data_IF_330340356724
#
_entry.id   IF_330340356724
#
_cell.length_a   1.000
_cell.length_b   1.000
_cell.length_c   1.000
_cell.angle_alpha   90.00
_cell.angle_beta   90.00
_cell.angle_gamma   90.00
#
_symmetry.space_group_name_H-M   'P 1'
#
loop_
_entity.id
_entity.type
_entity.pdbx_description
1 polymer ?
#
# COMPACT_ATOMS: atom_id res chain seq x y z
N UNK A 1 -20.36 -8.11 -32.02
CA UNK A 1 -20.34 -6.71 -31.96
C UNK A 1 -20.95 -6.07 -30.71
N UNK A 2 -20.63 -5.40 -30.07
CA UNK A 2 -21.09 -4.46 -28.52
C UNK A 2 -22.98 -3.75 -29.04
N UNK A 3 -23.62 -4.08 -28.33
CA UNK A 3 -24.66 -2.91 -27.75
C UNK A 3 -24.96 -2.81 -26.36
N UNK A 4 -24.62 -1.56 -25.93
CA UNK A 4 -24.89 -1.10 -24.76
C UNK A 4 -25.93 -1.72 -23.87
N UNK A 5 -25.59 -2.02 -22.53
CA UNK A 5 -26.74 -2.10 -21.89
C UNK A 5 -27.06 -1.10 -20.97
N UNK A 6 -28.64 -0.63 -21.28
CA UNK A 6 -29.20 0.23 -21.43
C UNK A 6 -29.66 -0.32 -20.25
N UNK A 7 -29.90 1.11 -19.47
CA UNK A 7 -30.34 0.92 -17.85
C UNK A 7 -32.04 -0.10 -18.00
N UNK A 8 -31.74 -1.48 -17.39
CA UNK A 8 -32.91 -2.03 -17.26
C UNK A 8 -34.21 -1.14 -17.03
N UNK A 9 -35.02 -0.61 -17.43
CA UNK A 9 -35.96 -0.12 -16.76
C UNK A 9 -37.12 -0.69 -15.53
N UNK A 10 -36.32 -2.03 -15.58
CA UNK A 10 -37.71 -2.63 -14.85
C UNK A 10 -36.79 -3.35 -13.59
N UNK A 11 -35.74 -2.70 -13.73
CA UNK A 11 -34.09 -3.05 -12.63
C UNK A 11 -35.28 -2.00 -11.51
N UNK A 12 -35.94 -1.48 -11.22
CA UNK A 12 -36.20 -0.17 -10.43
C UNK A 12 -37.79 -1.22 -10.21
N UNK A 13 -38.52 -1.75 -10.88
CA UNK A 13 -40.07 -1.90 -10.49
C UNK A 13 -39.34 -3.83 -9.96
N UNK A 14 -38.71 -4.53 -10.17
CA UNK A 14 -38.01 -5.35 -9.83
C UNK A 14 -37.14 -5.41 -8.46
N UNK A 15 -36.51 -4.28 -8.24
CA UNK A 15 -36.14 -4.09 -7.04
C UNK A 15 -37.56 -3.59 -5.57
N UNK A 16 -38.46 -2.98 -5.83
CA UNK A 16 -39.69 -2.44 -5.66
C UNK A 16 -40.52 -3.71 -4.68
N UNK A 17 -40.66 -4.53 -6.18
CA UNK A 17 -41.67 -5.56 -5.57
C UNK A 17 -40.75 -6.60 -5.08
N UNK A 18 -39.39 -7.02 -4.92
CA UNK A 18 -38.76 -7.66 -4.65
C UNK A 18 -38.87 -7.44 -2.94
N UNK A 19 -38.56 -6.65 -2.34
CA UNK A 19 -39.35 -6.14 -0.83
C UNK A 19 -40.03 -6.75 -0.28
N UNK A 20 -41.46 -6.42 -1.36
CA UNK A 20 -42.86 -6.62 -0.95
C UNK A 20 -43.16 -8.26 -1.37
N UNK A 21 -42.57 -9.05 -2.15
CA UNK A 21 -42.45 -10.51 -2.19
C UNK A 21 -41.42 -11.02 -0.97
N UNK A 22 -40.51 -10.61 -0.53
CA UNK A 22 -39.85 -10.84 0.32
C UNK A 22 -40.42 -10.99 1.86
N UNK A 23 -41.01 -10.01 2.32
CA UNK A 23 -41.50 -9.54 3.53
C UNK A 23 -42.85 -10.18 3.16
N UNK A 24 -43.35 -10.59 2.06
CA UNK A 24 -44.54 -11.41 2.04
C UNK A 24 -44.62 -12.60 2.04
N UNK A 25 -43.43 -13.28 1.51
CA UNK A 25 -43.02 -14.92 1.81
C UNK A 25 -42.21 -15.29 3.33
N UNK A 26 -41.89 -14.29 3.96
CA UNK A 26 -41.64 -14.16 5.51
C UNK A 26 -42.73 -14.11 6.20
N UNK A 27 -43.47 -13.11 6.06
CA UNK A 27 -44.86 -13.05 6.39
C UNK A 27 -45.42 -14.71 6.19
N UNK A 28 -45.38 -15.50 5.50
CA UNK A 28 -46.49 -16.54 5.41
C UNK A 28 -45.40 -17.87 6.05
N UNK A 29 -44.54 -17.55 6.64
CA UNK A 29 -43.85 -18.54 7.44
C UNK A 29 -42.54 -19.36 6.79
N UNK A 30 -42.15 -18.70 5.57
CA UNK A 30 -40.95 -19.64 5.14
C UNK A 30 -39.53 -18.63 5.92
N UNK A 31 -38.49 -19.49 5.36
CA UNK A 31 -37.23 -19.25 5.95
C UNK A 31 -36.38 -18.22 5.17
N UNK A 32 -35.26 -17.40 5.80
CA UNK A 32 -34.61 -17.53 4.81
C UNK A 32 -33.50 -18.35 3.48
N UNK A 33 -33.67 -19.44 4.18
CA UNK A 33 -33.08 -20.66 3.45
C UNK A 33 -34.22 -21.00 2.08
N UNK A 34 -35.42 -20.96 2.22
CA UNK A 34 -36.32 -20.98 1.55
C UNK A 34 -37.27 -19.67 0.48
N UNK A 35 -36.72 -18.79 1.03
CA UNK A 35 -37.14 -17.86 0.28
C UNK A 35 -35.36 -17.41 -0.52
N UNK A 36 -34.49 -17.57 -0.21
CA UNK A 36 -33.09 -17.90 -0.89
C UNK A 36 -33.50 -18.62 -2.50
N UNK A 37 -33.98 -19.64 -2.15
CA UNK A 37 -34.07 -20.95 -3.24
C UNK A 37 -35.46 -20.43 -3.95
N UNK A 38 -36.35 -20.28 -3.20
CA UNK A 38 -37.48 -19.56 -4.45
C UNK A 38 -37.46 -18.37 -5.09
N UNK A 39 -36.59 -17.45 -4.75
CA UNK A 39 -36.34 -16.05 -5.57
C UNK A 39 -35.11 -16.13 -6.47
N UNK A 40 -33.79 -17.45 -5.96
CA UNK A 40 -32.39 -17.20 -6.42
C UNK A 40 -31.96 -15.94 -6.13
N UNK A 41 -32.16 -15.26 -4.85
CA UNK A 41 -31.37 -14.20 -4.47
C UNK A 41 -30.12 -14.57 -3.39
N UNK A 42 -29.78 -14.05 -2.69
CA UNK A 42 -28.74 -13.76 -1.65
C UNK A 42 -29.22 -13.94 -0.38
N UNK A 43 -28.93 -14.69 0.83
CA UNK A 43 -29.07 -14.49 2.10
C UNK A 43 -28.48 -13.05 3.04
N UNK A 44 -27.94 -12.42 2.15
CA UNK A 44 -27.33 -11.13 2.61
C UNK A 44 -28.51 -10.12 1.83
N UNK A 45 -28.95 -10.15 0.76
CA UNK A 45 -30.09 -9.79 0.22
C UNK A 45 -31.67 -9.63 0.70
N UNK A 46 -31.78 -10.68 1.28
CA UNK A 46 -33.06 -11.26 2.43
C UNK A 46 -32.88 -10.35 3.44
N UNK A 47 -31.39 -10.11 4.16
CA UNK A 47 -31.78 -9.69 5.17
C UNK A 47 -31.20 -7.86 5.04
N UNK A 48 -31.13 -7.21 3.87
CA UNK A 48 -31.12 -6.35 3.56
C UNK A 48 -32.86 -5.66 3.50
N UNK A 49 -33.59 -6.39 3.21
CA UNK A 49 -35.14 -6.54 3.29
C UNK A 49 -35.56 -6.40 4.83
N UNK A 50 -35.17 -7.49 5.75
CA UNK A 50 -36.27 -7.83 6.84
C UNK A 50 -35.27 -7.34 8.01
N UNK A 51 -34.08 -7.39 8.01
CA UNK A 51 -32.97 -6.65 9.23
C UNK A 51 -33.03 -7.40 10.63
N UNK A 52 -33.97 -8.96 10.35
CA UNK A 52 -34.59 -9.52 11.66
C UNK A 52 -32.71 -10.15 12.12
N UNK A 53 -32.44 -10.85 11.40
CA UNK A 53 -31.10 -10.92 11.99
C UNK A 53 -29.87 -10.27 12.73
N UNK A 54 -29.48 -8.71 12.60
CA UNK A 54 -29.35 -7.74 13.00
C UNK A 54 -30.43 -7.40 14.14
N UNK A 55 -31.25 -7.47 14.12
CA UNK A 55 -32.58 -6.79 15.42
C UNK A 55 -32.08 -8.11 16.54
N UNK A 56 -32.06 -9.26 15.95
CA UNK A 56 -32.04 -10.66 16.60
C UNK A 56 -30.32 -10.23 17.62
N UNK A 57 -29.20 -10.03 16.80
CA UNK A 57 -28.24 -9.42 17.53
C UNK A 57 -27.93 -8.76 18.12
N UNK A 58 -29.11 -7.62 17.77
CA UNK A 58 -28.81 -6.01 19.06
C UNK A 58 -29.75 -6.55 19.79
N UNK A 59 -30.23 -7.71 19.99
CA UNK A 59 -31.33 -8.14 21.55
C UNK A 59 -30.46 -9.12 21.99
N UNK A 60 -28.91 -9.22 21.67
CA UNK A 60 -27.88 -10.47 22.32
C UNK A 60 -28.36 -11.62 22.38
N UNK A 61 -28.46 -12.07 21.60
CA UNK A 61 -28.77 -13.75 20.90
C UNK A 61 -27.43 -14.05 19.99
N UNK A 62 -27.14 -15.61 20.76
CA UNK A 62 -25.98 -16.49 20.18
C UNK A 62 -25.91 -16.47 18.95
N UNK A 63 -25.36 -16.56 18.01
CA UNK A 63 -25.01 -16.93 16.72
C UNK A 63 -26.33 -18.22 16.40
N UNK A 64 -26.15 -19.05 16.88
CA UNK A 64 -26.72 -20.74 16.86
C UNK A 64 -28.50 -20.12 17.27
N UNK A 65 -28.69 -19.48 17.78
CA UNK A 65 -29.82 -19.04 18.47
C UNK A 65 -30.38 -18.43 16.93
N UNK A 66 -29.58 -17.23 16.62
CA UNK A 66 -29.97 -16.07 15.63
C UNK A 66 -30.47 -17.17 13.89
N UNK A 67 -29.49 -18.38 13.93
CA UNK A 67 -29.66 -19.14 12.79
C UNK A 67 -30.48 -20.06 12.71
N UNK A 68 -31.40 -20.39 13.41
CA UNK A 68 -32.12 -21.04 14.05
C UNK A 68 -33.73 -20.36 13.61
N UNK A 69 -33.68 -19.34 14.13
CA UNK A 69 -34.74 -18.42 13.87
C UNK A 69 -35.37 -17.83 12.67
N UNK A 70 -34.16 -17.72 11.62
CA UNK A 70 -34.62 -17.17 10.88
C UNK A 70 -34.25 -18.22 9.55
N UNK A 71 -34.38 -19.43 9.85
CA UNK A 71 -33.93 -20.89 9.32
C UNK A 71 -32.63 -20.64 8.10
N UNK A 72 -31.29 -20.55 8.81
CA UNK A 72 -30.30 -20.90 7.99
C UNK A 72 -29.10 -21.18 8.95
N UNK A 73 -28.27 -22.59 8.05
CA UNK A 73 -27.18 -22.86 8.55
C UNK A 73 -26.47 -22.07 9.58
N UNK A 74 -25.60 -22.39 11.00
CA UNK A 74 -25.01 -21.66 11.69
C UNK A 74 -23.86 -21.13 10.83
N UNK A 75 -23.01 -22.03 10.54
CA UNK A 75 -22.19 -21.33 9.26
C UNK A 75 -22.19 -20.70 8.19
N UNK A 76 -23.85 -20.27 7.83
CA UNK A 76 -24.05 -19.50 6.97
C UNK A 76 -24.31 -17.48 7.90
N UNK A 77 -24.58 -17.82 8.91
CA UNK A 77 -24.76 -16.66 9.68
C UNK A 77 -23.70 -15.22 9.21
N UNK A 78 -22.56 -15.70 8.98
CA UNK A 78 -21.62 -14.68 8.48
C UNK A 78 -22.06 -14.17 7.28
N UNK A 79 -22.26 -14.62 6.28
CA UNK A 79 -23.22 -14.53 4.61
C UNK A 79 -24.59 -13.79 5.13
N UNK A 80 -24.96 -13.61 6.00
CA UNK A 80 -26.29 -13.00 6.43
C UNK A 80 -25.88 -11.60 6.81
N UNK A 81 -25.02 -11.79 8.07
CA UNK A 81 -24.92 -10.29 9.36
C UNK A 81 -23.62 -9.71 8.34
N UNK A 82 -23.84 -8.45 8.50
CA UNK A 82 -22.72 -7.99 7.97
C UNK A 82 -21.78 -8.18 9.03
N UNK A 83 -20.03 -8.02 8.57
CA UNK A 83 -19.52 -8.63 10.03
C UNK A 83 -19.22 -6.95 10.77
N UNK A 84 -19.64 -7.52 11.75
CA UNK A 84 -19.19 -6.83 13.03
C UNK A 84 -18.27 -5.75 12.83
N UNK A 85 -18.14 -4.21 13.03
CA UNK A 85 -17.34 -3.34 12.44
C UNK A 85 -16.51 -3.62 13.69
N UNK A 86 -15.10 -4.21 13.85
CA UNK A 86 -14.79 -4.16 14.91
C UNK A 86 -13.57 -3.35 15.29
N UNK A 87 -13.78 -2.55 16.28
CA UNK A 87 -13.28 -1.64 16.45
C UNK A 87 -12.37 -1.53 16.56
N UNK A 88 -11.26 -2.66 16.86
CA UNK A 88 -9.80 -3.11 16.69
C UNK A 88 -9.38 -3.55 15.48
N UNK A 89 -7.94 -2.79 15.09
CA UNK A 89 -7.62 -3.01 13.35
C UNK A 89 -7.01 -4.44 13.53
N UNK A 90 -7.43 -5.04 12.87
CA UNK A 90 -5.85 -6.40 12.44
C UNK A 90 -4.80 -6.04 12.42
N UNK A 91 -3.79 -6.38 12.48
CA UNK A 91 -2.51 -6.26 11.83
C UNK A 91 -2.20 -6.45 10.83
N UNK A 92 -2.83 -6.41 9.45
CA UNK A 92 -2.80 -6.29 8.44
C UNK A 92 -3.37 -5.12 8.29
N UNK A 93 -4.38 -4.23 8.45
CA UNK A 93 -4.76 -3.04 8.48
C UNK A 93 -4.11 -2.14 8.86
N UNK A 94 -3.25 -2.48 9.77
CA UNK A 94 -2.57 -1.45 10.64
C UNK A 94 -0.97 -1.28 9.68
N UNK A 95 -0.70 -2.23 9.25
CA UNK A 95 0.40 -2.58 8.41
C UNK A 95 -0.03 -1.75 7.14
N UNK A 96 -0.97 -1.57 6.66
CA UNK A 96 -1.63 -1.18 4.96
C UNK A 96 -1.65 0.09 5.53
N UNK A 97 -2.20 0.74 6.70
CA UNK A 97 -2.05 2.20 6.99
C UNK A 97 -0.92 2.72 7.29
N UNK A 98 -0.03 2.26 7.94
CA UNK A 98 0.93 2.74 8.31
C UNK A 98 2.16 2.60 6.85
N UNK A 99 2.06 1.77 6.08
CA UNK A 99 2.24 1.93 4.82
C UNK A 99 2.14 2.93 3.54
N UNK A 100 1.07 3.21 4.02
CA UNK A 100 0.63 4.39 2.81
C UNK A 100 0.54 5.54 3.97
N UNK A 101 0.76 5.77 4.77
CA UNK A 101 1.23 6.96 5.58
C UNK A 101 2.99 7.39 5.42
N UNK A 102 3.45 6.17 5.78
CA UNK A 102 4.83 6.98 5.44
C UNK A 102 5.47 6.68 3.74
N UNK A 103 4.30 6.13 2.90
CA UNK A 103 5.20 6.50 1.36
C UNK A 103 3.64 7.30 0.63
N UNK A 104 3.45 8.40 1.74
CA UNK A 104 2.45 9.40 1.10
C UNK A 104 0.94 9.54 0.03
N UNK A 105 0.74 8.26 0.64
CA UNK A 105 -0.01 7.05 -0.45
C UNK A 105 0.75 5.89 -1.13
N UNK A 106 -0.27 5.46 -1.80
CA UNK A 106 0.30 4.20 -2.64
C UNK A 106 -1.03 3.41 -3.22
N UNK A 107 -0.86 2.89 -4.42
CA UNK A 107 -2.00 2.55 -5.73
C UNK A 107 -2.28 0.73 -5.11
N UNK A 108 -3.27 1.14 -5.33
CA UNK A 108 -4.20 -0.10 -5.11
C UNK A 108 -3.24 -1.39 -5.37
N UNK A 109 -2.95 -1.71 -6.82
CA UNK A 109 -1.61 -2.41 -7.25
C UNK A 109 -0.81 -2.82 -6.42
N UNK A 110 0.02 -1.69 -6.09
CA UNK A 110 1.30 -1.16 -5.67
C UNK A 110 1.22 -1.98 -3.83
N UNK A 111 -0.12 -1.67 -2.96
CA UNK A 111 -0.51 -2.25 -1.78
C UNK A 111 -0.76 -3.35 -1.78
N UNK A 112 -1.47 -3.79 -3.19
CA UNK A 112 -1.52 -5.93 -2.77
C UNK A 112 -0.22 -6.27 -2.97
N UNK A 113 1.15 -6.04 -4.01
CA UNK A 113 2.23 -6.09 -3.91
C UNK A 113 3.06 -6.10 -2.28
N UNK A 114 2.89 -5.05 -1.68
CA UNK A 114 3.55 -4.55 -0.50
C UNK A 114 2.65 -5.89 0.41
N UNK A 115 1.48 -5.94 0.66
CA UNK A 115 0.91 -7.00 1.48
C UNK A 115 0.83 -8.61 0.89
N UNK A 116 1.58 -8.60 -0.05
CA UNK A 116 1.46 -9.78 -0.73
C UNK A 116 0.02 -10.28 -1.18
N UNK A 117 -1.09 -10.14 -1.63
CA UNK A 117 -1.71 -10.00 -1.39
C UNK A 117 -2.89 -10.15 -3.10
N UNK A 118 -3.40 -10.46 -3.55
CA UNK A 118 -4.10 -10.19 -4.85
C UNK A 118 -5.02 -8.98 -4.45
N UNK A 119 -4.83 -8.61 -5.86
CA UNK A 119 -5.90 -6.99 -5.95
C UNK A 119 -6.64 -6.87 -5.50
N UNK A 120 -7.68 -7.65 -5.89
CA UNK A 120 -9.19 -7.80 -5.42
C UNK A 120 -8.84 -7.80 -3.81
N UNK A 121 -8.22 -8.23 -3.03
CA UNK A 121 -8.01 -8.67 -1.53
C UNK A 121 -7.66 -7.14 -1.46
N UNK A 122 -6.67 -6.56 -1.44
CA UNK A 122 -5.92 -4.81 -1.46
C UNK A 122 -7.44 -4.10 -1.15
N UNK A 123 -8.51 -4.34 -2.60
CA UNK A 123 -9.72 -3.55 -2.29
C UNK A 123 -10.83 -3.57 -1.24
N UNK A 124 -10.53 -5.05 -0.98
CA UNK A 124 -11.58 -5.26 0.18
C UNK A 124 -10.59 -4.83 1.06
N UNK A 125 -9.71 -4.88 1.54
CA UNK A 125 -9.40 -4.22 3.02
C UNK A 125 -9.15 -2.75 2.90
N UNK A 126 -9.15 -1.92 2.05
CA UNK A 126 -9.41 -0.61 1.57
C UNK A 126 -10.94 -0.40 1.79
N UNK A 127 -12.47 -1.03 0.82
CA UNK A 127 -13.11 -0.69 1.31
C UNK A 127 -13.54 -0.80 3.23
N UNK A 128 -12.82 -1.46 4.01
CA UNK A 128 -13.11 -1.34 5.79
C UNK A 128 -12.69 -0.66 6.02
N UNK A 129 -11.28 -0.08 5.22
CA UNK A 129 -10.55 0.96 6.18
C UNK A 129 -10.64 2.56 6.11
N UNK A 130 -11.97 2.66 4.59
CA UNK A 130 -12.72 3.41 3.53
C UNK A 130 -13.80 3.92 5.17
N UNK A 131 -14.50 2.76 5.33
CA UNK A 131 -15.66 2.78 5.83
C UNK A 131 -15.52 3.09 8.16
N UNK A 132 -14.15 2.71 7.69
CA UNK A 132 -13.54 2.80 9.65
C UNK A 132 -12.75 4.49 9.72
N UNK A 133 -13.24 5.04 8.39
CA UNK A 133 -12.69 6.32 8.22
C UNK A 133 -11.07 6.64 8.94
N UNK A 134 -9.73 5.70 8.22
CA UNK A 134 -8.85 5.83 8.43
C UNK A 134 -7.97 5.38 6.93
N UNK A 135 -8.96 5.65 5.95
CA UNK A 135 -8.24 5.88 4.46
C UNK A 135 -9.46 6.40 3.82
N UNK A 136 -8.89 7.78 3.17
CA UNK A 136 -9.84 8.45 2.52
C UNK A 136 -10.34 7.60 0.98
N UNK A 137 -11.57 8.44 0.56
CA UNK A 137 -12.18 7.95 -0.62
C UNK A 137 -10.67 7.66 -1.76
N UNK A 138 -10.75 6.33 -2.33
CA UNK A 138 -9.69 6.21 -3.01
C UNK A 138 -9.56 7.46 -4.52
N UNK A 139 -8.69 7.70 -4.60
CA UNK A 139 -8.37 9.00 -5.66
C UNK A 139 -7.64 8.66 -7.18
N UNK A 140 -8.22 8.91 -8.11
CA UNK A 140 -7.35 8.62 -9.28
C UNK A 140 -6.45 9.71 -9.97
N UNK A 141 -5.00 9.49 -9.42
CA UNK A 141 -4.30 11.41 -9.00
C UNK A 141 -3.86 11.20 -10.63
N UNK A 142 -3.20 10.06 -11.20
CA UNK A 142 -2.47 9.41 -12.63
C UNK A 142 -3.23 8.34 -13.11
N UNK A 143 -2.77 8.03 -14.57
CA UNK A 143 -2.93 6.99 -15.35
C UNK A 143 -2.50 5.48 -14.19
N UNK A 144 -3.31 4.64 -14.39
CA UNK A 144 -3.17 3.49 -13.77
C UNK A 144 -4.41 2.91 -12.52
N UNK A 145 -4.02 2.50 -11.49
CA UNK A 145 -4.85 2.17 -10.56
C UNK A 145 -5.59 3.36 -9.53
N UNK A 146 -6.23 3.60 -8.90
CA UNK A 146 -6.90 4.26 -7.67
C UNK A 146 -5.75 4.47 -6.63
N UNK A 147 -5.47 5.54 -6.12
CA UNK A 147 -4.65 5.91 -4.86
C UNK A 147 -5.28 5.89 -3.20
N UNK A 148 -4.83 4.65 -2.40
CA UNK A 148 -5.19 4.81 -1.12
C UNK A 148 -4.49 5.96 -0.24
N UNK A 149 -5.04 6.63 0.12
CA UNK A 149 -4.15 7.60 1.19
C UNK A 149 -5.02 7.92 2.66
N UNK A 150 -4.38 9.02 3.45
CA UNK A 150 -5.28 8.71 4.96
C UNK A 150 -5.68 10.17 5.16
N UNK A 151 -6.27 10.37 5.79
CA UNK A 151 -7.05 11.72 6.47
C UNK A 151 -5.61 12.22 7.32
N UNK A 152 -5.81 13.25 7.34
CA UNK A 152 -4.37 14.57 8.22
C UNK A 152 -4.50 13.96 9.55
N UNK A 153 -5.59 13.32 10.23
CA UNK A 153 -5.32 13.24 11.67
C UNK A 153 -5.21 11.98 11.83
N UNK A 154 -5.32 10.78 10.97
CA UNK A 154 -4.91 9.67 11.11
C UNK A 154 -3.06 9.71 10.44
N UNK A 155 -2.72 10.33 9.64
CA UNK A 155 -1.49 10.56 9.52
C UNK A 155 -0.56 10.80 10.74
N UNK A 156 -0.98 12.16 11.26
CA UNK A 156 -0.91 12.87 12.36
C UNK A 156 -0.48 11.69 13.23
N UNK A 157 -1.46 11.25 13.68
CA UNK A 157 -1.25 9.88 14.57
C UNK A 157 -0.21 8.85 14.27
N UNK A 158 -0.13 8.37 13.17
CA UNK A 158 0.65 7.42 12.42
C UNK A 158 2.48 7.79 12.70
N UNK A 159 2.80 9.10 11.98
CA UNK A 159 4.02 9.94 12.56
C UNK A 159 3.98 10.68 13.94
N UNK A 160 3.35 10.76 14.88
CA UNK A 160 3.94 11.72 15.80
C UNK A 160 3.97 13.03 15.50
N UNK A 161 3.47 13.72 14.44
CA UNK A 161 3.70 14.93 13.52
C UNK A 161 3.01 15.73 12.84
N UNK A 162 2.08 16.53 12.33
CA UNK A 162 1.70 16.94 11.40
C UNK A 162 2.47 17.38 9.97
N UNK A 163 2.32 16.72 8.97
CA UNK A 163 2.40 16.83 7.41
C UNK A 163 2.33 17.48 7.15
N UNK A 164 2.86 18.78 6.29
CA UNK A 164 1.73 20.03 5.14
C UNK A 164 1.39 19.35 3.75
N UNK A 165 2.08 17.32 3.06
CA UNK A 165 1.53 17.39 2.34
C UNK A 165 1.12 16.25 2.38
N UNK A 166 0.05 15.67 2.95
CA UNK A 166 -0.28 14.35 3.38
C UNK A 166 -1.18 13.30 2.40
N UNK A 167 -1.24 14.14 1.48
CA UNK A 167 -2.22 13.56 -0.04
C UNK A 167 -1.08 13.67 -0.83
N UNK A 168 -1.11 12.58 -2.02
CA UNK A 168 -0.25 11.68 -3.08
C UNK A 168 0.14 13.51 -4.17
N UNK A 169 0.46 14.25 -3.85
CA UNK A 169 0.22 15.39 -4.88
C UNK A 169 0.77 15.03 -6.73
N UNK A 170 -0.37 15.59 -7.79
CA UNK A 170 0.04 14.82 -9.33
C UNK A 170 1.50 15.36 -9.66
N UNK A 171 2.54 16.32 -9.59
CA UNK A 171 3.35 16.39 -9.68
C UNK A 171 4.84 15.30 -9.29
N UNK A 172 4.36 14.71 -8.27
CA UNK A 172 5.27 13.57 -7.27
C UNK A 172 4.45 12.52 -7.43
N UNK A 173 3.62 11.75 -8.45
CA UNK A 173 2.73 10.73 -7.79
C UNK A 173 3.68 9.79 -8.38
N UNK A 174 3.82 9.69 -9.81
CA UNK A 174 4.72 8.03 -10.09
C UNK A 174 6.13 8.32 -9.61
N UNK A 175 6.61 9.37 -9.13
CA UNK A 175 7.86 9.08 -8.02
C UNK A 175 7.60 8.50 -6.51
N UNK A 176 6.90 8.93 -6.06
CA UNK A 176 6.11 7.84 -4.90
C UNK A 176 5.98 6.29 -4.86
N UNK A 177 4.83 6.35 -6.34
CA UNK A 177 5.01 4.67 -6.54
C UNK A 177 6.15 4.26 -7.00
N UNK A 178 6.83 4.52 -7.68
CA UNK A 178 8.60 4.00 -7.95
C UNK A 178 9.42 4.01 -6.76
N UNK A 179 9.17 4.23 -5.65
CA UNK A 179 9.90 4.86 -4.22
C UNK A 179 9.13 3.47 -3.40
N UNK A 180 7.78 3.46 -3.57
CA UNK A 180 7.34 2.58 -2.88
C UNK A 180 7.60 0.87 -3.41
N UNK A 181 7.45 1.11 -4.85
CA UNK A 181 8.11 -0.01 -5.25
C UNK A 181 9.52 -0.75 -5.27
N UNK A 182 10.01 0.21 -4.86
CA UNK A 182 12.02 0.54 -4.98
C UNK A 182 11.50 -0.23 -2.99
N UNK A 183 10.81 0.50 -2.38
CA UNK A 183 10.54 -0.59 -0.97
C UNK A 183 10.15 -1.89 -0.85
N UNK A 184 9.24 -2.03 -1.99
CA UNK A 184 9.03 -3.42 -1.27
C UNK A 184 9.86 -4.48 -1.68
N UNK A 185 10.13 -3.98 -3.23
CA UNK A 185 11.43 -4.96 -3.85
C UNK A 185 12.32 -5.14 -2.96
N UNK A 186 13.30 -3.94 -2.26
CA UNK A 186 14.26 -4.46 -1.49
C UNK A 186 14.43 -5.02 0.06
N UNK A 187 12.86 -4.74 0.62
CA UNK A 187 13.02 -5.47 2.01
C UNK A 187 11.47 -5.27 2.45
N UNK A 188 10.49 -5.74 1.14
CA UNK A 188 9.15 -6.15 1.41
C UNK A 188 8.54 -5.04 2.02
N UNK A 189 8.03 -5.88 3.43
CA UNK A 189 7.04 -5.27 4.16
C UNK A 189 7.34 -4.51 5.55
N UNK A 190 8.72 -5.14 5.95
CA UNK A 190 9.16 -4.77 6.98
C UNK A 190 9.47 -3.59 7.46
N UNK A 191 8.70 -3.12 8.31
CA UNK A 191 8.81 -1.69 8.71
C UNK A 191 10.26 -1.18 9.40
N UNK A 192 10.58 -2.25 9.90
CA UNK A 192 12.06 -1.86 10.52
C UNK A 192 13.65 -2.25 9.34
N UNK A 193 13.35 -2.31 8.11
CA UNK A 193 14.10 -2.24 7.34
C UNK A 193 13.47 -1.14 6.51
N UNK A 194 13.26 -0.29 6.58
CA UNK A 194 12.91 0.80 5.81
C UNK A 194 12.73 2.24 6.20
N UNK A 195 13.35 3.27 6.19
CA UNK A 195 13.40 4.61 6.51
C UNK A 195 12.97 5.52 5.27
N UNK A 196 11.44 6.13 5.52
CA UNK A 196 11.06 7.06 4.24
C UNK A 196 11.53 8.24 4.31
N UNK A 197 11.67 8.97 3.13
CA UNK A 197 11.97 10.93 2.68
C UNK A 197 11.26 11.31 3.85
N UNK A 198 10.10 10.67 4.28
CA UNK A 198 9.21 11.55 5.19
C UNK A 198 9.75 11.60 6.50
N UNK A 199 10.08 10.43 7.13
CA UNK A 199 10.63 10.65 8.39
C UNK A 199 12.35 11.30 8.04
N UNK A 200 13.00 11.09 7.20
CA UNK A 200 13.86 11.93 7.36
C UNK A 200 14.13 13.21 6.75
N UNK A 201 13.28 13.28 6.15
CA UNK A 201 13.04 14.92 5.91
C UNK A 201 12.79 15.83 7.36
N UNK A 202 11.79 14.90 8.09
CA UNK A 202 11.30 15.40 9.49
C UNK A 202 12.37 15.41 11.13
N UNK A 203 13.84 14.25 10.12
CA UNK A 203 14.54 14.24 11.19
C UNK A 203 15.52 15.36 11.09
N UNK A 204 16.01 15.91 9.42
CA UNK A 204 16.40 16.83 9.14
C UNK A 204 15.97 18.47 9.55
N UNK A 205 14.73 18.34 9.24
CA UNK A 205 13.96 19.65 9.92
C UNK A 205 14.30 19.69 11.47
N UNK A 206 14.04 19.17 12.17
CA UNK A 206 14.22 18.95 13.50
C UNK A 206 15.78 19.41 13.92
N UNK A 207 16.71 18.76 13.33
CA UNK A 207 18.48 19.11 13.37
C UNK A 207 18.53 20.38 13.22
N UNK A 208 17.96 21.06 12.02
CA UNK A 208 18.62 22.14 11.73
C UNK A 208 17.68 23.51 12.49
N UNK A 209 16.65 22.56 13.12
CA UNK A 209 15.74 23.74 14.05
C UNK A 209 16.34 24.06 15.53
N UNK A 210 16.88 22.68 16.00
CA UNK A 210 18.14 22.62 16.96
C UNK A 210 19.20 23.38 17.27
N UNK A 211 19.80 23.41 15.89
CA UNK A 211 21.10 24.47 15.23
C UNK A 211 20.73 25.58 15.14
N UNK A 212 19.46 26.10 14.77
CA UNK A 212 19.07 27.21 14.72
C UNK A 212 19.01 28.51 15.56
N UNK A 213 17.80 27.01 17.08
CA UNK A 213 18.20 27.99 18.48
C UNK A 213 19.23 28.15 19.01
N UNK A 214 20.46 26.88 18.68
CA UNK A 214 21.24 27.33 19.62
C UNK A 214 22.21 28.20 18.85
N UNK A 215 21.89 28.79 17.49
CA UNK A 215 22.71 29.96 16.87
C UNK A 215 21.75 31.15 17.57
N UNK A 216 20.24 31.73 18.20
CA UNK A 216 19.82 32.63 17.92
C UNK A 216 19.27 32.89 16.52
N UNK A 217 18.81 32.07 15.55
CA UNK A 217 18.60 32.12 14.25
C UNK A 217 17.16 31.49 14.10
N UNK A 218 17.11 32.12 13.09
CA UNK A 218 15.69 31.38 12.55
C UNK A 218 16.25 30.15 11.21
N UNK A 219 15.24 29.35 11.54
CA UNK A 219 15.58 27.96 10.46
C UNK A 219 15.51 28.20 9.23
N UNK A 220 16.50 28.28 8.60
CA UNK A 220 16.75 28.21 7.01
C UNK A 220 16.63 27.21 6.87
N UNK A 221 15.71 25.59 6.43
CA UNK A 221 15.99 24.79 5.40
C UNK A 221 15.13 24.85 3.89
N UNK A 222 16.31 25.14 3.20
CA UNK A 222 15.93 24.83 1.53
C UNK A 222 16.81 23.56 1.21
N UNK A 223 15.63 22.29 1.14
CA UNK A 223 16.49 21.40 0.78
C UNK A 223 16.27 21.76 -0.59
N UNK A 224 17.45 20.65 -1.37
CA UNK A 224 17.46 20.12 -2.88
C UNK A 224 16.56 19.50 -2.82
N UNK A 225 15.60 19.98 -3.96
CA UNK A 225 14.47 19.72 -4.38
C UNK A 225 14.33 19.25 -5.84
N UNK A 226 13.81 18.10 -6.67
CA UNK A 226 13.90 17.01 -8.06
C UNK A 226 13.62 18.18 -8.78
N UNK A 227 14.02 18.90 -9.25
CA UNK A 227 14.40 19.11 -10.88
C UNK A 227 15.59 20.17 -11.01
N UNK A 228 15.68 21.05 -9.81
CA UNK A 228 16.79 22.12 -9.94
C UNK A 228 17.80 22.28 -8.78
N UNK A 229 18.72 21.19 -8.49
CA UNK A 229 19.38 20.82 -7.10
C UNK A 229 20.67 21.78 -7.46
N UNK A 230 20.52 22.98 -5.78
CA UNK A 230 20.93 23.87 -5.55
C UNK A 230 22.75 23.36 -4.91
N UNK A 231 23.56 23.68 -5.55
CA UNK A 231 25.01 23.36 -4.59
C UNK A 231 25.01 24.37 -3.42
N UNK A 232 25.50 23.17 -2.58
CA UNK A 232 25.54 23.80 -1.08
C UNK A 232 24.17 23.63 0.19
N UNK A 233 22.84 23.29 -0.38
CA UNK A 233 21.51 22.94 -0.06
C UNK A 233 21.65 21.37 0.63
N UNK A 234 21.27 20.77 1.66
CA UNK A 234 21.36 19.57 2.43
C UNK A 234 20.06 18.77 1.29
N UNK A 235 21.08 17.54 1.25
CA UNK A 235 20.10 16.70 0.64
C UNK A 235 19.26 15.51 1.29
N UNK A 236 18.31 15.22 0.94
CA UNK A 236 17.30 14.01 1.43
C UNK A 236 17.16 12.65 0.04
N UNK A 237 17.48 11.70 1.01
CA UNK A 237 17.23 10.38 -0.06
C UNK A 237 15.68 10.33 0.32
N UNK A 238 15.34 9.47 -1.14
CA UNK A 238 14.50 8.94 -1.07
C UNK A 238 14.00 7.91 -0.12
N UNK A 239 14.78 6.85 0.23
CA UNK A 239 14.29 6.31 1.92
C UNK A 239 15.97 5.62 2.02
N UNK A 240 16.18 5.13 3.40
CA UNK A 240 16.91 4.01 3.43
C UNK A 240 16.75 2.91 3.77
N UNK A 241 17.42 2.06 3.24
CA UNK A 241 17.15 0.69 3.43
C UNK A 241 18.15 -0.22 4.13
N UNK A 242 17.79 -1.32 4.83
CA UNK A 242 18.60 -2.46 5.98
C UNK A 242 18.52 -3.88 4.99
N UNK A 243 19.44 -4.03 3.96
CA UNK A 243 19.59 -5.14 2.98
C UNK A 243 20.70 -5.49 2.43
N UNK A 244 20.73 -6.45 1.35
CA UNK A 244 22.09 -6.67 0.61
C UNK A 244 21.88 -6.18 -0.85
N UNK A 245 23.08 -5.27 -0.96
CA UNK A 245 23.34 -5.28 -2.29
C UNK A 245 24.33 -5.79 -2.77
N UNK A 246 24.80 -6.22 -4.26
CA UNK A 246 26.05 -6.99 -4.83
C UNK A 246 26.58 -8.00 -3.44
N UNK A 247 25.98 -8.31 -2.71
CA UNK A 247 26.73 -9.45 -1.44
C UNK A 247 27.21 -8.35 -0.82
N UNK A 248 26.91 -6.98 -0.19
CA UNK A 248 27.45 -6.33 1.01
C UNK A 248 26.03 -6.18 1.22
N UNK A 249 25.87 -6.39 2.95
CA UNK A 249 24.39 -6.35 3.58
C UNK A 249 25.54 -4.92 4.66
N UNK A 250 23.81 -4.14 4.87
CA UNK A 250 23.92 -3.14 5.54
C UNK A 250 22.72 -2.00 5.31
N UNK A 251 23.14 -0.68 5.77
CA UNK A 251 22.25 0.32 5.71
C UNK A 251 22.52 1.12 4.42
N UNK A 252 21.91 1.28 3.50
CA UNK A 252 21.78 1.93 1.89
C UNK A 252 20.94 3.33 2.51
N UNK A 253 21.19 4.25 1.60
CA UNK A 253 20.86 5.49 0.87
C UNK A 253 19.96 4.96 -0.36
N UNK A 254 18.56 5.48 -0.95
CA UNK A 254 18.13 4.73 -1.94
C UNK A 254 17.59 6.14 -2.56
N UNK A 255 17.98 6.25 -3.64
CA UNK A 255 17.55 7.34 -5.20
C UNK A 255 16.97 6.47 -5.99
N UNK A 256 15.39 7.19 -6.30
CA UNK A 256 14.74 6.75 -7.43
C UNK A 256 14.95 7.80 -8.50
N UNK A 257 15.28 7.47 -9.83
CA UNK A 257 15.61 8.57 -10.43
C UNK A 257 14.16 8.62 -11.84
N UNK A 258 13.56 9.08 -12.38
CA UNK A 258 12.49 9.02 -13.30
C UNK A 258 12.67 9.29 -14.18
N UNK A 259 13.79 10.33 -14.79
CA UNK A 259 13.81 11.40 -15.37
C UNK A 259 15.14 11.79 -15.95
N UNK A 260 15.69 12.28 -17.00
CA UNK A 260 17.09 12.51 -17.55
C UNK A 260 17.43 13.97 -17.31
N UNK A 261 17.81 14.22 -15.97
CA UNK A 261 18.26 15.54 -15.90
C UNK A 261 19.71 16.01 -16.43
N UNK A 262 19.67 17.46 -17.16
CA UNK A 262 20.59 18.23 -17.44
C UNK A 262 22.10 17.48 -16.63
N UNK A 263 23.10 17.41 -17.08
CA UNK A 263 24.67 17.01 -16.65
C UNK A 263 24.88 17.50 -15.86
N UNK A 264 25.24 18.70 -15.35
CA UNK A 264 25.28 19.60 -14.24
C UNK A 264 24.42 19.31 -13.51
N UNK A 265 23.30 19.28 -13.42
CA UNK A 265 22.34 19.17 -12.05
C UNK A 265 22.29 17.54 -12.22
N UNK A 266 23.04 16.83 -12.59
CA UNK A 266 23.05 15.33 -12.17
C UNK A 266 24.41 15.30 -11.33
N UNK A 267 25.00 15.82 -11.30
CA UNK A 267 26.56 15.91 -11.01
C UNK A 267 26.27 16.35 -9.69
N UNK A 268 25.25 17.80 -9.47
CA UNK A 268 25.31 18.36 -8.37
C UNK A 268 24.20 17.23 -7.60
N UNK A 269 23.18 16.73 -7.91
CA UNK A 269 22.42 15.93 -7.25
C UNK A 269 23.48 14.52 -6.76
N UNK A 270 23.90 14.25 -7.84
CA UNK A 270 24.74 12.93 -6.98
C UNK A 270 26.11 13.22 -6.04
N UNK A 271 26.64 13.99 -6.32
CA UNK A 271 27.48 14.67 -5.16
C UNK A 271 26.94 14.70 -3.82
N UNK A 272 25.64 15.65 -3.55
CA UNK A 272 24.49 15.99 -2.69
C UNK A 272 24.09 14.39 -2.30
N UNK A 273 23.92 13.46 -2.91
CA UNK A 273 23.33 12.11 -2.55
C UNK A 273 24.63 11.49 -1.93
N UNK A 274 26.14 11.70 -2.61
CA UNK A 274 27.31 10.99 -1.70
C UNK A 274 27.32 11.52 -0.17
N UNK A 275 27.39 12.86 -0.14
CA UNK A 275 27.81 13.59 0.86
C UNK A 275 26.97 13.37 2.03
N UNK A 276 25.34 12.96 1.36
CA UNK A 276 24.37 13.28 2.94
C UNK A 276 24.35 11.72 3.31
N UNK A 277 24.62 10.71 2.05
CA UNK A 277 24.67 8.88 2.71
C UNK A 277 25.99 8.98 3.78
N UNK A 278 27.13 9.51 3.27
CA UNK A 278 28.51 9.42 4.10
C UNK A 278 28.22 10.33 5.35
N UNK A 279 27.56 11.16 5.25
CA UNK A 279 27.02 12.53 6.91
C UNK A 279 25.98 11.18 7.36
N UNK A 280 25.36 10.15 7.03
CA UNK A 280 24.05 9.90 7.45
C UNK A 280 24.21 9.22 9.10
N UNK A 281 23.31 9.86 9.67
CA UNK A 281 22.99 9.29 10.72
C UNK A 281 22.04 8.89 11.20
N UNK A 282 21.46 7.85 12.30
CA UNK A 282 22.13 7.11 13.56
C UNK A 282 22.92 5.89 13.14
N UNK A 283 22.62 5.85 11.80
CA UNK A 283 23.10 4.67 11.05
C UNK A 283 24.16 5.14 10.00
N UNK A 284 25.47 4.37 9.87
CA UNK A 284 26.02 4.77 8.88
C UNK A 284 25.90 3.80 8.01
N UNK A 285 25.94 4.03 6.57
CA UNK A 285 25.37 3.82 5.23
C UNK A 285 26.76 2.87 4.50
N UNK A 286 26.74 1.93 4.31
CA UNK A 286 27.50 1.41 3.49
C UNK A 286 27.53 1.25 2.12
N UNK A 287 26.23 2.21 1.39
CA UNK A 287 26.51 2.31 0.20
C UNK A 287 24.94 3.81 0.01
N UNK A 288 25.03 4.12 -1.15
CA UNK A 288 23.90 4.51 -2.09
C UNK A 288 23.63 3.97 -3.66
N UNK A 289 22.45 3.28 -3.75
CA UNK A 289 21.70 2.67 -4.44
C UNK A 289 20.87 3.59 -5.16
N UNK A 290 21.39 4.04 -6.50
CA UNK A 290 20.35 4.25 -7.82
C UNK A 290 19.34 3.16 -8.13
N UNK A 291 18.18 3.78 -8.38
CA UNK A 291 17.25 3.07 -8.99
C UNK A 291 16.69 3.63 -10.49
N UNK A 292 17.14 3.67 -11.47
CA UNK A 292 17.06 4.33 -12.64
C UNK A 292 15.97 4.03 -13.37
N UNK A 293 14.69 4.69 -13.81
CA UNK A 293 14.02 4.47 -15.13
C UNK A 293 14.20 4.64 -16.25
N UNK A 294 14.18 3.59 -17.15
CA UNK A 294 15.06 3.40 -18.27
C UNK A 294 16.25 3.88 -18.63
N UNK A 295 16.89 3.48 -19.51
CA UNK A 295 18.16 3.65 -19.80
C UNK A 295 19.00 4.49 -19.94
N UNK A 296 17.94 5.39 -20.83
CA UNK A 296 18.70 6.96 -20.94
C UNK A 296 18.63 7.41 -19.44
N UNK A 297 18.09 7.20 -18.41
CA UNK A 297 18.59 7.86 -17.11
C UNK A 297 19.48 6.89 -16.34
N UNK A 298 19.64 5.90 -16.59
CA UNK A 298 20.88 5.00 -15.94
C UNK A 298 22.36 5.61 -16.71
N UNK A 299 22.45 5.94 -17.94
CA UNK A 299 23.38 6.07 -18.66
C UNK A 299 23.80 7.84 -18.11
N UNK A 300 22.70 8.50 -17.70
CA UNK A 300 23.25 10.05 -17.00
C UNK A 300 23.68 10.03 -15.67
N UNK A 301 23.25 9.06 -14.89
CA UNK A 301 24.11 8.64 -14.28
C UNK A 301 24.99 7.86 -13.54
N UNK A 302 25.60 6.80 -14.44
CA UNK A 302 26.65 6.44 -14.60
C UNK A 302 27.62 7.54 -14.80
N UNK A 303 27.53 8.23 -16.48
CA UNK A 303 28.05 9.20 -16.71
C UNK A 303 28.73 10.06 -15.52
N UNK A 304 27.55 10.82 -15.06
CA UNK A 304 27.76 11.49 -13.67
C UNK A 304 28.46 10.86 -12.75
N UNK A 305 28.21 9.49 -12.29
CA UNK A 305 29.23 8.90 -11.38
C UNK A 305 31.15 8.51 -12.16
N UNK A 306 30.82 8.55 -13.42
CA UNK A 306 32.32 8.90 -13.91
C UNK A 306 32.94 10.45 -14.06
N UNK A 307 32.78 11.39 -13.80
CA UNK A 307 32.94 12.68 -13.44
C UNK A 307 32.78 12.91 -11.93
N UNK A 308 32.55 12.13 -11.11
CA UNK A 308 32.73 12.49 -9.70
C UNK A 308 33.98 13.32 -9.30
N UNK A 309 34.08 13.98 -8.16
CA UNK A 309 35.61 14.52 -7.59
C UNK A 309 36.38 13.46 -6.92
N UNK A 310 37.61 12.98 -7.39
CA UNK A 310 38.43 12.30 -6.11
C UNK A 310 37.88 12.26 -4.84
N UNK A 311 38.01 13.37 -3.99
CA UNK A 311 37.21 13.13 -2.60
C UNK A 311 36.16 12.63 -2.68
N UNK A 312 34.85 12.07 -3.45
CA UNK A 312 33.81 11.52 -3.28
C UNK A 312 34.59 10.14 -3.83
N UNK A 313 34.90 9.69 -5.07
CA UNK A 313 35.14 8.64 -5.26
C UNK A 313 36.22 8.00 -4.07
N UNK A 314 36.96 8.71 -3.18
CA UNK A 314 37.31 7.56 -2.09
C UNK A 314 37.09 7.37 -1.08
N UNK A 315 35.70 7.85 -0.80
CA UNK A 315 34.98 8.09 0.72
C UNK A 315 34.79 6.49 1.02
N UNK A 316 34.81 5.55 1.38
CA UNK A 316 34.44 4.11 1.52
C UNK A 316 32.93 3.92 2.01
N UNK A 317 32.26 4.12 0.76
CA UNK A 317 30.57 3.74 0.25
C UNK A 317 30.52 3.67 -0.75
N UNK A 318 29.74 2.06 -0.84
CA UNK A 318 29.31 1.60 -2.32
C UNK A 318 28.55 2.23 -3.03
N UNK A 319 28.83 2.86 -4.32
CA UNK A 319 27.52 3.22 -5.45
C UNK A 319 27.55 2.25 -6.18
N UNK A 320 25.90 1.90 -6.02
CA UNK A 320 25.28 0.94 -7.23
C UNK A 320 24.33 1.95 -8.07
N UNK A 321 24.53 1.67 -9.31
CA UNK A 321 23.10 1.80 -10.33
C UNK A 321 22.67 1.08 -11.05
N UNK A 322 21.36 0.52 -11.04
CA UNK A 322 20.22 -0.01 -11.56
C UNK A 322 19.67 -0.09 -11.84
N UNK A 323 19.13 -0.70 -13.37
CA UNK A 323 17.48 -0.65 -14.06
C UNK A 323 16.43 -1.14 -13.17
N UNK A 324 15.54 0.00 -12.86
CA UNK A 324 14.59 -0.36 -11.74
C UNK A 324 13.22 -0.75 -12.69
N UNK A 325 13.61 -0.61 -13.90
CA UNK A 325 12.36 -1.40 -14.19
C UNK A 325 12.17 -3.01 -14.56
N UNK A 326 13.20 -3.14 -14.88
CA UNK A 326 13.87 -4.48 -14.96
C UNK A 326 14.09 -5.27 -13.74
N UNK A 327 14.47 -4.99 -12.59
CA UNK A 327 14.56 -4.78 -10.90
C UNK A 327 12.95 -5.44 -10.72
N UNK A 328 12.67 -4.61 -11.02
CA UNK A 328 10.57 -4.60 -10.45
C UNK A 328 9.89 -5.72 -11.51
N UNK A 329 10.35 -5.78 -12.66
CA UNK A 329 9.72 -7.11 -13.50
C UNK A 329 10.11 -8.46 -12.95
N UNK A 330 11.57 -8.40 -12.66
CA UNK A 330 11.38 -9.49 -11.96
C UNK A 330 11.60 -10.43 -10.85
N UNK A 331 11.37 -8.85 -9.73
CA UNK A 331 10.60 -9.07 -8.60
C UNK A 331 8.97 -9.70 -8.40
N UNK A 332 8.61 -9.09 -9.66
CA UNK A 332 6.53 -9.17 -9.70
C UNK A 332 6.66 -10.99 -10.14
N UNK A 333 7.21 -11.29 -11.45
CA UNK A 333 7.46 -12.48 -11.65
C UNK A 333 8.00 -13.86 -10.97
N UNK A 334 8.80 -13.28 -10.22
CA UNK A 334 9.61 -14.16 -8.86
C UNK A 334 8.50 -14.51 -7.79
N UNK A 335 7.80 -13.06 -7.64
CA UNK A 335 6.37 -13.50 -6.70
C UNK A 335 5.38 -14.10 -7.04
N UNK A 336 4.80 -13.59 -8.76
CA UNK A 336 3.79 -14.62 -9.33
C UNK A 336 4.36 -16.46 -8.90
N UNK A 337 5.42 -16.71 -9.57
CA UNK A 337 5.56 -18.06 -9.86
C UNK A 337 5.72 -18.64 -8.02
N UNK A 338 6.40 -18.08 -7.17
CA UNK A 338 6.34 -18.12 -5.43
C UNK A 338 4.84 -18.48 -5.52
N UNK A 339 3.64 -17.42 -5.99
CA UNK A 339 2.21 -17.63 -5.25
C UNK A 339 1.80 -18.91 -6.00
N UNK A 340 2.02 -19.10 -7.49
CA UNK A 340 1.39 -19.87 -8.14
C UNK A 340 2.28 -21.36 -7.60
N UNK A 341 3.18 -21.34 -7.90
CA UNK A 341 3.83 -22.45 -6.45
C UNK A 341 3.11 -23.18 -5.45
N UNK A 342 2.72 -22.47 -4.08
CA UNK A 342 2.39 -22.49 -3.09
C UNK A 342 1.10 -22.88 -3.34
N UNK A 343 0.46 -22.42 -4.00
CA UNK A 343 -1.18 -22.55 -4.56
C UNK A 343 -0.69 -24.41 -4.85
N UNK A 344 -0.22 -24.28 -5.54
CA UNK A 344 0.08 -26.24 -6.30
C UNK A 344 0.78 -26.74 -4.84
N UNK A 345 0.82 -26.58 -3.92
CA UNK A 345 1.59 -27.24 -2.92
C UNK A 345 0.80 -27.32 -1.95
N UNK A 346 -0.36 -26.43 -1.59
CA UNK A 346 -1.83 -26.41 -0.75
C UNK A 346 -2.79 -27.10 -1.85
N UNK A 347 -2.91 -27.40 -3.07
CA UNK A 347 -3.93 -28.33 -4.09
C UNK A 347 -3.12 -30.01 -3.75
N UNK A 348 -2.18 -29.86 -3.68
CA UNK A 348 -1.60 -31.65 -4.03
C UNK A 348 -1.83 -31.88 -2.43
N UNK A 349 -1.42 -31.12 -1.07
CA UNK A 349 -1.62 -31.46 0.15
C UNK A 349 -3.16 -31.72 0.41
N UNK A 350 -4.25 -31.05 -0.22
CA UNK A 350 -5.47 -31.09 0.02
C UNK A 350 -6.01 -32.55 -0.41
N UNK A 351 -5.66 -33.04 -1.91
CA UNK A 351 -5.55 -34.28 -2.25
C UNK A 351 -5.05 -35.48 -1.63
N UNK A 352 -3.99 -35.36 -0.82
CA UNK A 352 -3.35 -36.27 -0.26
C UNK A 352 -4.44 -36.61 1.41
N UNK A 353 -5.08 -35.63 1.74
CA UNK A 353 -6.03 -35.64 2.79
C UNK A 353 -7.25 -36.33 2.64
N UNK A 354 -8.06 -36.13 0.99
CA UNK A 354 -8.95 -36.57 0.51
C UNK A 354 -8.79 -37.96 0.22
N UNK A 355 -7.90 -38.45 -0.42
CA UNK A 355 -7.53 -40.06 -0.34
C UNK A 355 -7.19 -40.91 0.85
N UNK A 356 -6.48 -40.37 1.71
CA UNK A 356 -6.53 -40.83 2.81
C UNK A 356 -7.82 -41.26 3.72
N UNK A 357 -9.20 -40.23 3.74
CA UNK A 357 -10.01 -40.35 3.83
C UNK A 357 -10.82 -40.96 3.62
N UNK A 358 -11.05 -41.21 2.06
CA UNK A 358 -11.46 -42.20 1.13
C UNK A 358 -11.19 -43.53 1.36
N UNK A 359 -9.81 -43.58 1.90
CA UNK A 359 -8.88 -45.24 2.12
C UNK A 359 -9.53 -45.61 3.38
N UNK A 360 -10.27 -45.02 4.25
CA UNK A 360 -10.14 -45.42 5.76
C UNK A 360 -11.70 -45.28 5.62
#
# INVERSE_FOLDING_TARGET
MNHNEGTNPYAVLERRHRVQVIDGLRANGLTYTEIRELLGVTLRQIETVLGEAEVLRAKGFRTKEIAAEIGVPPGSLGRVLASRRRGTLTARQDEAVSAIVHMRGMQVDVLAEYLNVLESSAYALLRELIAKGLVCELKKVQRGRAWAYVPPKVEHRYLGWRTKDWSPPLKFAEHYRAVAQARIMLVGSDPRAFISERVLRQAAARAAQIAAEKRHGTPVLEFSSSLEPMPGRPHIHDGRFLGVVRGTYGWWALEVELSVKDNAYMDIALQGAIRAAADAHPYTMVGLLYLCRSKAVKDNVEAASERLPADLQELPLDLEIQDFDKRWAEFVKNRMEARAAAREAKRLRRNLIDITQEAS
#
